data_IF_118018459190
#
_entry.id   IF_118018459190
#
_cell.length_a   1.000
_cell.length_b   1.000
_cell.length_c   1.000
_cell.angle_alpha   90.00
_cell.angle_beta   90.00
_cell.angle_gamma   90.00
#
_symmetry.space_group_name_H-M   'P 1'
#
loop_
_entity.id
_entity.type
_entity.pdbx_description
1 polymer ?
#
# COMPACT_ATOMS: atom_id res chain seq x y z
N UNK A 1 1.88 42.86 -35.33
CA UNK A 1 2.74 42.87 -33.65
C UNK A 1 1.34 41.40 -33.13
N UNK A 2 2.06 40.93 -32.83
CA UNK A 2 1.41 39.61 -32.32
C UNK A 2 0.51 39.35 -31.51
N UNK A 3 -0.73 38.97 -31.01
CA UNK A 3 -1.36 38.41 -30.03
C UNK A 3 -1.58 36.98 -30.48
N UNK A 4 -1.15 36.00 -30.04
CA UNK A 4 -1.19 34.72 -29.64
C UNK A 4 -2.08 34.69 -28.34
N UNK A 5 -3.56 34.07 -28.71
CA UNK A 5 -3.96 34.03 -27.17
C UNK A 5 -3.50 32.39 -26.89
N UNK A 6 -2.75 32.32 -25.34
CA UNK A 6 -2.41 31.07 -24.84
C UNK A 6 -3.47 30.23 -24.41
N UNK A 7 -4.34 29.39 -25.40
CA UNK A 7 -4.88 28.37 -24.78
C UNK A 7 -4.26 27.79 -23.77
N UNK A 8 -4.68 27.69 -22.53
CA UNK A 8 -3.76 27.21 -21.21
C UNK A 8 -4.69 26.21 -21.14
N UNK A 9 -4.63 25.44 -22.22
CA UNK A 9 -5.49 24.19 -21.76
C UNK A 9 -4.83 23.24 -20.48
N UNK A 10 -5.16 23.63 -19.26
CA UNK A 10 -5.03 22.78 -18.12
C UNK A 10 -5.23 21.04 -18.21
N UNK A 11 -3.68 20.30 -18.87
CA UNK A 11 -3.65 19.24 -19.13
C UNK A 11 -4.55 18.50 -17.43
N UNK A 12 -5.77 17.96 -17.68
CA UNK A 12 -6.18 17.21 -16.34
C UNK A 12 -5.05 15.95 -16.49
N UNK A 13 -4.06 15.86 -15.45
CA UNK A 13 -3.28 14.17 -15.46
C UNK A 13 -4.61 13.52 -15.33
N UNK A 14 -4.44 12.61 -16.32
CA UNK A 14 -4.64 11.46 -16.58
C UNK A 14 -3.83 10.26 -15.54
N UNK A 15 -5.10 10.44 -14.11
CA UNK A 15 -4.77 9.57 -12.94
C UNK A 15 -4.84 7.94 -13.40
N UNK A 16 -4.69 7.37 -14.61
CA UNK A 16 -4.84 5.76 -15.40
C UNK A 16 -3.24 6.12 -15.78
N UNK A 17 -2.52 7.04 -15.89
CA UNK A 17 -1.29 6.68 -16.52
C UNK A 17 -0.21 6.98 -15.70
N UNK A 18 -0.05 6.67 -14.41
CA UNK A 18 1.28 6.34 -13.52
C UNK A 18 1.70 5.47 -13.67
N UNK A 19 2.92 5.13 -13.81
CA UNK A 19 3.54 3.77 -13.54
C UNK A 19 3.46 3.23 -12.21
N UNK A 20 2.37 1.89 -12.35
CA UNK A 20 1.86 1.55 -10.89
C UNK A 20 3.28 0.96 -10.26
N UNK A 21 3.42 1.74 -8.90
CA UNK A 21 4.10 1.16 -8.07
C UNK A 21 3.81 -0.28 -7.25
N UNK A 22 4.44 -0.60 -6.65
CA UNK A 22 4.56 -1.93 -5.80
C UNK A 22 3.19 -1.72 -4.80
N UNK A 23 3.06 -3.03 -4.78
CA UNK A 23 2.02 -3.48 -4.40
C UNK A 23 2.08 -4.47 -2.57
N UNK A 24 1.43 -3.35 -2.29
CA UNK A 24 1.41 -3.84 -0.41
C UNK A 24 -0.18 -4.71 -0.44
N UNK A 25 -0.21 -6.16 0.08
CA UNK A 25 -1.52 -6.77 0.13
C UNK A 25 -1.56 -6.87 1.56
N UNK A 26 -2.33 -6.63 2.64
CA UNK A 26 -2.90 -6.38 3.55
C UNK A 26 -4.38 -7.74 3.70
N UNK A 27 -3.92 -8.49 4.01
CA UNK A 27 -4.70 -9.94 4.17
C UNK A 27 -5.11 -10.16 5.74
N UNK A 28 -6.39 -10.82 6.03
CA UNK A 28 -6.62 -11.66 7.02
C UNK A 28 -6.51 -12.70 7.50
N UNK A 29 -6.71 -13.64 8.25
CA UNK A 29 -5.95 -15.48 8.37
C UNK A 29 -6.94 -15.59 7.78
N UNK A 30 -6.14 -17.29 7.38
CA UNK A 30 -6.74 -18.74 6.84
C UNK A 30 -6.87 -18.30 4.77
N UNK A 31 -8.02 -19.29 4.71
CA UNK A 31 -7.72 -19.05 3.01
C UNK A 31 -7.70 -17.71 2.75
N UNK A 32 -7.88 -16.21 2.91
CA UNK A 32 -7.52 -15.15 2.45
C UNK A 32 -5.92 -15.05 1.81
N UNK A 33 -5.09 -15.75 2.80
CA UNK A 33 -3.69 -16.07 2.25
C UNK A 33 -3.49 -16.88 1.16
N UNK A 34 -3.60 -18.07 1.11
CA UNK A 34 -3.60 -18.54 0.14
C UNK A 34 -4.47 -18.42 -0.88
N UNK A 35 -5.45 -17.56 -0.93
CA UNK A 35 -6.27 -16.81 -2.10
C UNK A 35 -5.40 -16.16 -3.07
N UNK A 36 -4.86 -15.12 -1.96
CA UNK A 36 -3.92 -14.24 -2.47
C UNK A 36 -2.87 -14.59 -3.21
N UNK A 37 -2.16 -15.72 -2.26
CA UNK A 37 -0.64 -15.74 -3.01
C UNK A 37 -1.01 -16.31 -4.56
N UNK A 38 -2.37 -17.30 -4.76
CA UNK A 38 -2.31 -17.87 -6.21
C UNK A 38 -3.08 -17.17 -7.04
N UNK A 39 -3.53 -15.63 -6.72
CA UNK A 39 -4.02 -14.63 -7.41
C UNK A 39 -2.61 -13.70 -7.65
N UNK A 40 -1.51 -13.69 -7.00
CA UNK A 40 -0.42 -12.92 -7.09
C UNK A 40 0.12 -13.98 -8.19
N UNK A 41 0.32 -15.47 -8.25
CA UNK A 41 1.17 -16.39 -9.22
C UNK A 41 0.29 -16.08 -10.49
N UNK A 42 -1.12 -15.44 -10.53
CA UNK A 42 -2.21 -15.37 -11.96
C UNK A 42 -1.77 -14.84 -12.43
N UNK A 43 -1.38 -13.48 -12.18
CA UNK A 43 -1.56 -12.19 -12.02
C UNK A 43 -0.21 -11.51 -13.28
N UNK A 44 -0.29 -10.97 -14.10
CA UNK A 44 0.95 -10.55 -15.13
C UNK A 44 0.69 -9.47 -15.11
N UNK A 45 1.43 -9.16 -13.80
CA UNK A 45 2.14 -7.53 -13.29
C UNK A 45 3.34 -7.41 -13.76
N UNK A 46 4.11 -6.34 -13.59
CA UNK A 46 5.70 -6.06 -14.12
C UNK A 46 5.90 -5.70 -12.61
N UNK A 47 5.19 -5.45 -11.75
CA UNK A 47 5.20 -4.89 -10.03
C UNK A 47 5.40 -5.98 -9.09
N UNK A 48 5.63 -5.83 -8.03
CA UNK A 48 6.05 -6.34 -7.05
C UNK A 48 5.27 -6.15 -6.18
N UNK A 49 4.42 -7.87 -5.51
CA UNK A 49 3.10 -8.10 -4.91
C UNK A 49 3.77 -8.62 -3.63
N UNK A 50 3.40 -7.65 -2.10
CA UNK A 50 4.08 -7.90 -1.19
C UNK A 50 3.12 -8.73 -0.13
N UNK A 51 2.95 -9.21 0.09
CA UNK A 51 1.92 -10.35 1.58
C UNK A 51 2.73 -9.84 2.52
N UNK A 52 2.13 -8.15 3.56
CA UNK A 52 2.27 -8.13 4.96
C UNK A 52 1.78 -8.88 5.85
N UNK A 53 2.72 -9.63 6.54
CA UNK A 53 2.75 -10.61 7.79
C UNK A 53 2.12 -9.43 9.07
N UNK A 54 0.80 -8.88 9.30
CA UNK A 54 0.64 -8.07 10.20
C UNK A 54 -1.01 -8.11 10.39
N UNK A 55 -1.23 -8.15 11.44
CA UNK A 55 -2.39 -8.25 11.80
C UNK A 55 -3.68 -6.83 11.33
N UNK A 56 -4.56 -7.68 10.62
CA UNK A 56 -5.18 -6.97 9.32
C UNK A 56 -6.09 -5.30 9.80
N UNK A 57 -6.19 -5.09 11.02
CA UNK A 57 -6.63 -4.10 11.34
C UNK A 57 -5.60 -2.90 11.87
N UNK A 58 -4.91 -3.70 12.70
CA UNK A 58 -3.67 -2.54 12.94
C UNK A 58 -2.34 -2.05 12.14
N UNK A 59 -2.20 -3.49 11.31
CA UNK A 59 -1.07 -3.10 10.89
C UNK A 59 -1.54 -2.61 9.27
N UNK A 60 -3.01 -2.54 8.36
CA UNK A 60 -3.43 -1.89 7.87
C UNK A 60 -3.57 -0.45 7.78
N UNK A 61 -3.65 0.52 9.04
CA UNK A 61 -3.68 1.51 9.72
C UNK A 61 -2.31 2.39 9.51
N UNK A 62 -1.20 1.38 10.22
CA UNK A 62 -0.04 1.83 9.97
C UNK A 62 0.56 1.97 8.37
N UNK A 63 0.13 1.09 7.66
CA UNK A 63 0.58 0.55 6.19
C UNK A 63 0.13 2.02 5.27
N UNK A 64 -1.23 1.84 5.80
CA UNK A 64 -1.65 3.61 5.28
C UNK A 64 -1.58 4.60 5.35
N UNK A 65 -1.02 5.21 6.96
CA UNK A 65 -0.30 5.76 6.97
C UNK A 65 1.18 6.22 6.60
N UNK A 66 1.94 4.92 6.30
CA UNK A 66 3.28 4.98 5.92
C UNK A 66 3.42 5.28 4.35
N UNK A 67 2.14 4.71 3.68
CA UNK A 67 2.06 5.05 2.40
C UNK A 67 1.61 5.93 2.04
N UNK A 68 1.24 6.97 2.80
CA UNK A 68 0.61 8.94 2.81
C UNK A 68 1.75 9.23 2.49
N UNK A 69 2.88 8.48 2.96
CA UNK A 69 4.38 10.02 2.66
C UNK A 69 5.05 9.94 1.33
N UNK A 70 5.31 11.10 0.93
CA UNK A 70 6.22 11.00 -0.52
C UNK A 70 7.49 10.53 -0.64
N UNK A 71 7.66 10.05 0.31
CA UNK A 71 9.35 9.19 0.32
C UNK A 71 8.71 7.38 0.83
N UNK A 72 7.28 6.83 0.97
CA UNK A 72 6.83 5.56 0.93
C UNK A 72 7.70 4.79 -0.13
N UNK A 73 7.90 3.30 0.24
CA UNK A 73 8.63 2.16 -0.62
C UNK A 73 7.55 1.45 0.19
N UNK A 74 7.70 -0.10 -0.54
CA UNK A 74 6.60 -1.03 -0.49
C UNK A 74 7.27 -1.69 0.57
N UNK A 75 8.92 -1.69 0.85
CA UNK A 75 9.38 -2.22 1.60
C UNK A 75 9.32 -1.32 3.22
N UNK A 76 9.25 0.34 3.17
CA UNK A 76 8.80 0.84 4.75
C UNK A 76 7.21 0.61 4.94
N UNK A 77 6.31 0.20 3.80
CA UNK A 77 4.89 0.02 3.76
C UNK A 77 5.09 -1.34 4.94
N UNK A 78 4.92 -2.33 4.32
CA UNK A 78 5.56 -3.85 4.87
C UNK A 78 6.06 -3.91 6.23
N UNK A 79 7.20 -3.00 6.62
CA UNK A 79 7.84 -2.90 8.05
C UNK A 79 6.66 -2.33 9.20
N UNK A 80 6.45 -0.61 8.52
CA UNK A 80 5.05 -0.26 9.10
C UNK A 80 4.00 -1.09 9.62
N UNK A 81 3.50 -1.87 8.49
CA UNK A 81 2.39 -2.70 8.69
C UNK A 81 2.84 -3.71 9.99
N UNK A 82 3.70 -4.69 9.68
CA UNK A 82 4.53 -5.73 10.71
C UNK A 82 4.69 -5.03 12.02
N UNK A 83 5.01 -3.80 12.32
CA UNK A 83 5.36 -3.41 13.92
C UNK A 83 3.83 -3.74 14.52
N UNK A 84 3.31 -3.46 13.93
CA UNK A 84 1.74 -3.72 14.85
C UNK A 84 1.17 -5.04 15.66
N UNK A 85 2.70 -6.07 15.27
CA UNK A 85 2.08 -7.63 16.18
C UNK A 85 2.35 -7.32 17.39
N UNK A 86 3.83 -6.14 17.58
CA UNK A 86 4.29 -5.90 19.16
C UNK A 86 2.89 -5.62 20.41
N UNK A 87 1.36 -5.30 19.17
CA UNK A 87 1.09 -4.13 19.78
C UNK A 87 -0.07 -4.57 21.07
N UNK A 88 0.21 -4.46 21.71
CA UNK A 88 -0.38 -5.34 24.22
C UNK A 88 -1.71 -3.97 23.73
N UNK A 89 -2.94 -4.57 24.20
CA UNK A 89 -4.14 -4.07 24.07
C UNK A 89 -4.33 -3.59 25.51
N UNK A 90 -3.24 -4.59 26.93
CA UNK A 90 -3.21 -4.19 27.95
C UNK A 90 -1.84 -4.81 28.34
N UNK A 91 -1.44 -4.23 29.93
CA UNK A 91 -0.27 -4.39 30.45
C UNK A 91 -0.10 -5.77 30.80
N UNK A 92 0.53 -5.88 30.69
CA UNK A 92 0.91 -7.53 31.40
C UNK A 92 1.11 -8.00 32.47
N UNK A 93 1.47 -6.65 33.45
CA UNK A 93 2.06 -6.63 34.74
C UNK A 93 0.60 -6.58 35.83
N UNK A 94 -0.53 -7.45 35.76
CA UNK A 94 -1.50 -7.28 36.49
C UNK A 94 -1.53 -8.81 37.10
N UNK A 95 -0.76 -9.74 37.93
CA UNK A 95 -0.99 -10.58 38.48
C UNK A 95 -0.49 -10.55 39.93
#
# INVERSE_FOLDING_TARGET
MISHNDDTEAEGKDVTQGEIDDVVLLVDLGSAVMNAELAIEMVAVDNAVHIADAPVLEGTLNAAVEASSSKATADSVVAAAEDAREYSKVDQERG
#
